data_IF_391014565688
#
_entry.id   IF_391014565688
#
_cell.length_a   1.000
_cell.length_b   1.000
_cell.length_c   1.000
_cell.angle_alpha   90.00
_cell.angle_beta   90.00
_cell.angle_gamma   90.00
#
_symmetry.space_group_name_H-M   'P 1'
#
loop_
_entity.id
_entity.type
_entity.pdbx_description
1 polymer ?
#
# COMPACT_ATOMS: atom_id res chain seq x y z
N UNK A 1 -4.88 -21.59 -14.07
CA UNK A 1 -4.43 -21.32 -14.41
C UNK A 1 -4.47 -19.80 -13.63
N UNK A 2 -5.79 -19.00 -13.07
CA UNK A 2 -5.80 -17.75 -12.11
C UNK A 2 -5.00 -18.09 -11.35
N UNK A 3 -5.16 -18.93 -10.31
CA UNK A 3 -3.84 -18.80 -9.11
C UNK A 3 -2.74 -19.04 -9.59
N UNK A 4 -2.09 -19.81 -10.34
CA UNK A 4 -0.90 -19.85 -11.13
C UNK A 4 0.01 -18.03 -11.51
N UNK A 5 -1.16 -17.46 -12.27
CA UNK A 5 -0.99 -16.10 -12.49
C UNK A 5 -0.63 -15.03 -11.47
N UNK A 6 -1.74 -15.04 -10.68
CA UNK A 6 -1.44 -14.75 -9.45
C UNK A 6 -0.12 -14.67 -8.42
N UNK A 7 0.40 -15.78 -7.92
CA UNK A 7 1.36 -16.24 -7.94
C UNK A 7 2.71 -15.19 -8.06
N UNK A 8 2.37 -15.44 -10.07
CA UNK A 8 3.37 -15.39 -10.40
C UNK A 8 3.85 -13.53 -10.19
N UNK A 9 2.78 -12.91 -10.33
CA UNK A 9 2.62 -11.43 -10.30
C UNK A 9 2.74 -11.04 -8.82
N UNK A 10 2.81 -11.95 -7.57
CA UNK A 10 2.88 -11.76 -6.70
C UNK A 10 4.36 -11.91 -5.82
N UNK A 11 5.02 -12.36 -7.09
CA UNK A 11 6.95 -13.02 -7.16
C UNK A 11 7.49 -11.83 -7.80
N UNK A 12 6.88 -11.49 -8.61
CA UNK A 12 7.24 -10.26 -9.53
C UNK A 12 7.43 -9.21 -8.31
N UNK A 13 6.36 -9.04 -8.25
CA UNK A 13 5.83 -7.71 -7.31
C UNK A 13 6.63 -7.44 -5.84
N UNK A 14 7.11 -8.72 -5.13
CA UNK A 14 7.97 -8.94 -4.30
C UNK A 14 9.53 -8.66 -4.72
N UNK A 15 9.79 -9.45 -5.98
CA UNK A 15 11.13 -8.48 -6.25
C UNK A 15 11.40 -7.46 -6.85
N UNK A 16 10.27 -6.45 -7.33
CA UNK A 16 10.47 -5.40 -7.83
C UNK A 16 10.21 -4.59 -6.52
N UNK A 17 9.59 -4.74 -5.43
CA UNK A 17 9.52 -4.00 -4.34
C UNK A 17 10.88 -3.87 -3.79
N UNK A 18 12.38 -4.59 -3.77
CA UNK A 18 13.07 -4.47 -3.92
C UNK A 18 14.62 -3.59 -4.50
N UNK A 19 13.47 -3.01 -5.97
CA UNK A 19 14.11 -2.05 -6.71
C UNK A 19 13.47 -0.71 -6.36
N UNK A 20 12.26 -0.90 -6.37
CA UNK A 20 11.61 0.36 -5.89
C UNK A 20 11.66 0.85 -4.69
N UNK A 21 11.99 0.49 -4.06
CA UNK A 21 11.75 0.76 -2.32
C UNK A 21 12.99 0.62 -1.89
N UNK A 22 13.76 1.43 -0.66
CA UNK A 22 15.27 1.49 -0.23
C UNK A 22 15.01 0.31 0.82
N UNK A 23 14.02 -0.01 1.14
CA UNK A 23 13.26 -0.92 2.67
C UNK A 23 11.81 -1.32 2.62
N UNK A 24 11.48 -2.11 2.29
CA UNK A 24 10.18 -3.13 2.90
C UNK A 24 10.20 -3.70 4.26
N UNK A 25 9.83 -2.73 5.77
CA UNK A 25 9.80 -2.88 6.55
C UNK A 25 8.84 -4.05 7.42
N UNK A 26 8.42 -4.95 8.15
CA UNK A 26 7.40 -5.66 8.08
C UNK A 26 7.69 -6.48 9.48
N UNK A 27 6.75 -6.10 10.48
CA UNK A 27 6.23 -6.02 11.85
C UNK A 27 4.67 -6.84 12.27
N UNK A 28 4.76 -7.34 12.83
CA UNK A 28 3.66 -8.28 13.51
C UNK A 28 3.07 -9.67 12.73
N UNK A 29 4.04 -9.97 12.07
CA UNK A 29 3.02 -11.34 11.27
C UNK A 29 2.67 -11.85 12.05
N UNK A 30 3.33 -12.01 12.85
CA UNK A 30 2.90 -12.85 14.00
C UNK A 30 1.33 -12.88 14.80
N UNK A 31 0.65 -11.46 14.48
CA UNK A 31 -0.28 -11.10 15.06
C UNK A 31 -1.61 -11.94 14.00
N UNK A 32 -1.09 -12.70 12.81
CA UNK A 32 -2.07 -12.93 11.88
C UNK A 32 -2.65 -14.12 11.71
N UNK A 33 -3.81 -14.04 12.33
CA UNK A 33 -4.56 -15.59 12.88
C UNK A 33 -4.27 -16.65 11.63
N UNK A 34 -3.79 -17.81 11.77
CA UNK A 34 -4.02 -19.69 11.16
C UNK A 34 -5.42 -20.09 10.72
N UNK A 35 -5.90 -20.67 10.19
CA UNK A 35 -7.53 -21.61 9.87
C UNK A 35 -8.06 -20.76 10.11
N UNK A 36 -8.72 -19.46 10.04
CA UNK A 36 -9.38 -18.00 9.62
C UNK A 36 -9.78 -17.12 8.52
N UNK A 37 -11.06 -17.15 8.70
CA UNK A 37 -11.25 -16.00 7.81
C UNK A 37 -11.03 -14.69 7.77
N UNK A 38 -10.25 -13.50 7.34
CA UNK A 38 -9.62 -12.59 7.54
C UNK A 38 -9.77 -11.61 6.96
N UNK A 39 -10.50 -10.09 7.88
CA UNK A 39 -10.55 -9.05 6.75
C UNK A 39 -9.46 -8.17 7.77
N UNK A 40 -8.03 -7.88 6.23
CA UNK A 40 -7.31 -7.38 6.53
C UNK A 40 -7.93 -5.49 6.18
N UNK A 41 -7.49 -4.49 7.49
CA UNK A 41 -7.68 -3.24 7.23
C UNK A 41 -7.14 -1.97 7.59
N UNK A 42 -6.53 -2.17 6.09
CA UNK A 42 -5.06 -1.09 6.14
C UNK A 42 -5.38 0.37 6.29
N UNK A 43 -4.81 1.47 6.29
CA UNK A 43 -4.93 2.69 6.23
C UNK A 43 -4.60 3.27 4.13
N UNK A 44 -5.43 4.04 3.84
CA UNK A 44 -5.19 3.94 2.29
C UNK A 44 -4.41 5.31 2.10
N UNK A 45 -2.96 5.10 1.71
CA UNK A 45 -2.25 6.56 1.77
C UNK A 45 -1.70 6.42 0.31
N UNK A 46 -1.07 5.41 -0.54
CA UNK A 46 -0.83 4.79 -1.76
C UNK A 46 -1.68 4.58 -2.70
N UNK A 47 -2.78 4.63 -2.68
CA UNK A 47 -3.71 4.14 -3.68
C UNK A 47 -3.59 3.29 -3.88
N UNK A 48 -3.69 2.19 -5.05
CA UNK A 48 -3.51 0.84 -5.19
C UNK A 48 -1.98 0.10 -5.06
N UNK A 49 -1.15 0.99 -4.70
CA UNK A 49 -0.07 0.51 -4.16
C UNK A 49 -0.14 0.00 -2.64
N UNK A 50 -1.01 0.34 -1.69
CA UNK A 50 -1.54 -0.17 -0.43
C UNK A 50 -2.04 -1.75 -0.76
N UNK A 51 -2.97 -1.90 -1.32
CA UNK A 51 -3.46 -3.61 -1.40
C UNK A 51 -2.23 -4.30 -2.02
N UNK A 52 -1.09 -4.21 -2.74
CA UNK A 52 -0.16 -4.66 -3.03
C UNK A 52 1.17 -4.39 -2.21
N UNK A 53 1.59 -3.90 -1.81
CA UNK A 53 2.05 -4.14 -0.24
C UNK A 53 1.91 -4.89 0.42
N UNK A 54 0.29 -4.49 0.87
CA UNK A 54 -0.13 -5.98 2.27
C UNK A 54 -0.07 -7.07 1.42
N UNK A 55 -0.15 -7.22 0.46
CA UNK A 55 -0.43 -8.89 -1.01
C UNK A 55 1.34 -9.06 -0.87
N UNK A 56 2.13 -8.58 -0.81
CA UNK A 56 3.36 -9.12 -1.17
C UNK A 56 4.41 -9.19 0.40
N UNK A 57 3.13 -8.99 1.18
CA UNK A 57 3.79 -9.09 3.02
C UNK A 57 3.53 -10.04 3.60
N UNK A 58 1.74 -10.24 3.38
CA UNK A 58 1.19 -11.00 4.87
C UNK A 58 1.13 -12.34 4.48
N UNK A 59 1.98 -13.07 3.53
CA UNK A 59 1.86 -14.21 3.54
C UNK A 59 0.70 -14.97 3.00
N UNK A 60 -0.34 -14.58 2.40
CA UNK A 60 -1.47 -15.03 2.06
C UNK A 60 -1.92 -14.44 1.06
N UNK A 61 -2.80 -15.14 -0.27
CA UNK A 61 -3.85 -14.78 -0.81
C UNK A 61 -4.78 -13.62 -0.53
N UNK A 62 -4.94 -12.84 -0.93
CA UNK A 62 -5.69 -11.65 -0.97
C UNK A 62 -7.52 -11.58 -1.99
N UNK A 63 -8.04 -11.49 -1.11
CA UNK A 63 -9.04 -10.98 -2.47
C UNK A 63 -9.27 -9.18 -1.85
N UNK A 64 -9.34 -8.50 -2.97
CA UNK A 64 -9.18 -6.87 -2.54
C UNK A 64 -10.55 -6.76 -3.11
N UNK A 65 -11.28 -5.90 -1.98
CA UNK A 65 -12.16 -5.26 -2.12
C UNK A 65 -11.91 -3.35 -2.37
N UNK A 66 -12.70 -3.32 -3.91
CA UNK A 66 -12.07 -2.35 -4.35
C UNK A 66 -13.27 -1.36 -5.76
N UNK A 67 -13.07 -0.36 -5.91
CA UNK A 67 -14.31 0.95 -7.11
C UNK A 67 -14.30 -0.36 -7.56
N UNK A 68 -16.04 -0.17 -8.05
CA UNK A 68 -16.48 -0.72 -9.05
C UNK A 68 -16.75 -0.36 -10.67
N UNK A 69 -16.33 1.20 -10.37
CA UNK A 69 -15.94 1.91 -11.63
C UNK A 69 -14.49 1.39 -12.30
N UNK A 70 -13.86 0.86 -11.94
CA UNK A 70 -12.47 0.15 -12.52
C UNK A 70 -12.34 -0.91 -13.04
N UNK A 71 -14.04 -1.80 -13.07
CA UNK A 71 -14.39 -2.71 -13.56
C UNK A 71 -14.96 -2.55 -14.86
N UNK A 72 -14.93 -1.12 -15.18
CA UNK A 72 -15.78 -0.46 -16.93
C UNK A 72 -14.82 -0.78 -17.94
N UNK A 73 -13.36 -1.18 -18.01
CA UNK A 73 -12.45 -0.34 -18.32
C UNK A 73 -11.77 -2.43 -19.04
N UNK A 74 -10.82 -2.26 -19.99
CA UNK A 74 -10.74 -3.45 -21.11
C UNK A 74 -10.01 -4.44 -19.71
N UNK A 75 -9.11 -3.71 -18.90
CA UNK A 75 -8.59 -4.44 -17.75
C UNK A 75 -9.62 -5.66 -16.99
N UNK A 76 -10.66 -5.37 -17.36
CA UNK A 76 -11.65 -6.53 -16.42
C UNK A 76 -10.79 -8.20 -16.19
N UNK A 77 -10.50 -8.68 -17.12
CA UNK A 77 -9.92 -9.94 -16.82
C UNK A 77 -8.67 -9.94 -15.67
N UNK A 78 -7.81 -8.85 -15.80
CA UNK A 78 -6.71 -8.17 -15.38
C UNK A 78 -6.95 -9.02 -13.86
N UNK A 79 -7.88 -7.63 -13.11
CA UNK A 79 -8.77 -7.50 -12.04
C UNK A 79 -9.17 -9.18 -11.19
N UNK A 80 -10.27 -9.57 -12.34
CA UNK A 80 -10.72 -10.84 -11.95
C UNK A 80 -9.59 -12.03 -11.48
N UNK A 81 -8.30 -11.81 -12.07
CA UNK A 81 -7.15 -13.11 -11.92
C UNK A 81 -6.36 -12.14 -10.65
N UNK A 82 -6.34 -11.21 -10.28
CA UNK A 82 -5.64 -10.61 -9.12
C UNK A 82 -7.24 -10.57 -7.76
N UNK A 83 -8.29 -11.66 -8.37
CA UNK A 83 -8.90 -11.78 -7.30
C UNK A 83 -9.63 -10.67 -7.02
N UNK A 84 -10.09 -9.64 -7.21
CA UNK A 84 -10.38 -8.16 -6.74
C UNK A 84 -12.01 -8.35 -7.01
N UNK A 85 -13.13 -7.32 -5.77
CA UNK A 85 -14.17 -8.05 -5.91
C UNK A 85 -14.77 -6.05 -5.95
N UNK A 86 -16.01 -5.99 -7.05
CA UNK A 86 -16.26 -4.59 -6.81
C UNK A 86 -16.78 -4.26 -5.58
N UNK A 87 -16.77 -2.79 -5.37
CA UNK A 87 -17.87 -2.28 -4.17
C UNK A 87 -18.37 -1.32 -4.88
N UNK A 88 -19.62 -0.97 -4.37
CA UNK A 88 -20.70 0.00 -5.12
C UNK A 88 -20.57 1.07 -4.12
N UNK A 89 -20.71 2.27 -4.24
CA UNK A 89 -21.00 3.78 -3.24
C UNK A 89 -22.14 4.27 -3.60
N UNK A 90 -22.12 4.80 -2.56
CA UNK A 90 -24.12 5.84 -2.76
C UNK A 90 -23.63 6.48 -3.74
N UNK A 91 -22.59 7.49 -4.02
CA UNK A 91 -22.31 8.38 -5.52
C UNK A 91 -22.21 7.31 -6.32
N UNK A 92 -22.12 5.90 -6.37
CA UNK A 92 -22.56 5.02 -7.87
C UNK A 92 -24.08 5.09 -8.08
N UNK A 93 -25.13 5.37 -7.40
CA UNK A 93 -26.77 5.51 -7.26
C UNK A 93 -26.88 4.44 -5.95
N UNK A 94 -28.16 4.59 -5.88
CA UNK A 94 -29.08 3.60 -5.08
C UNK A 94 -29.14 2.60 -5.57
N UNK A 95 -29.61 2.41 -6.71
CA UNK A 95 -29.77 1.01 -7.43
C UNK A 95 -28.52 0.48 -7.69
N UNK A 96 -27.15 1.11 -7.66
CA UNK A 96 -26.44 0.11 -7.59
C UNK A 96 -25.53 -0.69 -6.52
N UNK A 97 -26.38 -0.14 -5.03
CA UNK A 97 -26.18 -0.60 -3.67
C UNK A 97 -27.02 -2.11 -3.43
N UNK A 98 -27.68 -1.92 -4.38
CA UNK A 98 -28.11 -3.49 -4.21
C UNK A 98 -26.99 -4.95 -4.59
N UNK A 99 -26.64 -4.25 -5.65
CA UNK A 99 -25.31 -5.25 -6.20
C UNK A 99 -24.67 -5.74 -5.06
N UNK A 100 -24.11 -4.54 -4.00
CA UNK A 100 -23.44 -4.91 -2.80
C UNK A 100 -23.85 -6.40 -1.86
N UNK A 101 -25.42 -6.42 -2.10
CA UNK A 101 -25.90 -7.57 -1.38
C UNK A 101 -24.96 -9.10 -2.15
N UNK A 102 -25.08 -9.04 -3.16
CA UNK A 102 -24.07 -10.23 -4.01
C UNK A 102 -23.18 -10.11 -3.72
N UNK A 103 -22.07 -9.26 -3.46
CA UNK A 103 -21.31 -8.91 -3.75
C UNK A 103 -20.44 -9.50 -2.14
N UNK A 104 -20.93 -9.02 -1.17
CA UNK A 104 -21.22 -9.40 0.38
C UNK A 104 -21.48 -10.75 0.67
N UNK A 105 -22.18 -11.54 0.03
CA UNK A 105 -22.81 -12.83 0.17
C UNK A 105 -21.41 -13.68 -0.16
N UNK A 106 -20.58 -13.10 -1.55
CA UNK A 106 -19.41 -13.41 -1.64
C UNK A 106 -18.41 -13.37 -0.92
N UNK A 107 -18.31 -12.35 -0.31
CA UNK A 107 -17.09 -12.30 0.69
C UNK A 107 -17.87 -12.78 2.13
N UNK A 108 -18.89 -13.52 2.38
CA UNK A 108 -19.09 -14.46 3.68
C UNK A 108 -18.97 -16.03 2.99
N UNK A 109 -19.34 -16.10 2.01
CA UNK A 109 -18.74 -17.29 1.62
C UNK A 109 -16.99 -17.52 1.80
N UNK A 110 -16.34 -16.34 1.25
CA UNK A 110 -14.69 -16.34 1.16
C UNK A 110 -14.28 -16.48 2.58
N UNK A 111 -14.57 -16.01 3.59
CA UNK A 111 -14.71 -15.84 4.91
C UNK A 111 -14.57 -17.12 5.72
N UNK A 112 -15.97 -17.78 5.46
CA UNK A 112 -16.31 -19.02 5.92
C UNK A 112 -15.46 -20.24 5.41
N UNK A 113 -14.58 -20.15 4.09
CA UNK A 113 -13.55 -20.83 3.46
C UNK A 113 -12.42 -20.25 3.97
N UNK A 114 -11.91 -19.63 5.11
CA UNK A 114 -10.79 -19.57 5.54
C UNK A 114 -9.77 -18.35 4.77
N UNK A 115 -10.64 -17.81 3.66
CA UNK A 115 -10.05 -16.91 2.77
C UNK A 115 -9.63 -15.57 3.29
N UNK A 116 -8.73 -14.27 2.93
CA UNK A 116 -8.41 -13.48 3.28
C UNK A 116 -8.89 -12.37 2.38
N UNK A 117 -9.61 -11.18 2.52
CA UNK A 117 -10.38 -9.59 1.82
C UNK A 117 -9.18 -9.18 2.78
N UNK A 118 -9.04 -7.95 1.72
CA UNK A 118 -8.64 -6.53 2.15
C UNK A 118 -9.78 -5.65 2.09
N UNK A 119 -9.88 -4.96 2.65
CA UNK A 119 -10.96 -3.63 2.69
C UNK A 119 -10.54 -2.31 3.72
N UNK A 120 -10.78 -1.37 2.76
CA UNK A 120 -9.70 -0.08 3.62
C UNK A 120 -11.20 0.77 3.86
N UNK A 121 -11.13 0.43 5.13
CA UNK A 121 -11.81 0.83 6.25
C UNK A 121 -11.92 2.30 6.10
N UNK A 122 -11.18 3.58 6.00
CA UNK A 122 -11.23 4.81 5.63
C UNK A 122 -12.40 5.09 4.49
N UNK A 123 -12.72 4.92 3.51
CA UNK A 123 -13.73 4.17 2.28
C UNK A 123 -13.25 5.46 1.21
N UNK A 124 -11.96 5.99 2.06
CA UNK A 124 -11.40 7.17 0.42
C UNK A 124 -10.04 7.17 0.94
N UNK A 125 -8.67 7.43 -0.07
CA UNK A 125 -7.49 8.13 0.17
C UNK A 125 -7.25 8.98 0.27
N UNK A 126 -5.78 9.69 0.83
CA UNK A 126 -5.61 10.74 0.84
C UNK A 126 -4.10 11.00 1.53
N UNK A 127 -4.03 11.74 1.05
CA UNK A 127 -2.44 12.42 1.19
C UNK A 127 -1.69 12.63 2.79
N UNK A 128 -1.97 12.62 3.80
CA UNK A 128 -1.79 13.01 4.70
C UNK A 128 -1.31 11.53 5.63
N UNK A 129 -0.55 11.68 7.01
CA UNK A 129 0.04 10.88 7.77
C UNK A 129 -1.08 10.31 8.59
N UNK A 130 -2.14 11.00 9.07
CA UNK A 130 -3.48 10.78 10.09
C UNK A 130 -4.29 9.61 9.71
N UNK A 131 -4.85 8.67 10.67
CA UNK A 131 -5.99 8.11 10.12
C UNK A 131 -7.81 8.76 10.14
N UNK A 132 -7.98 8.72 8.85
CA UNK A 132 -9.15 9.28 8.92
C UNK A 132 -10.24 8.20 9.40
N UNK A 133 -11.44 8.97 10.04
CA UNK A 133 -12.38 8.39 11.06
C UNK A 133 -12.58 6.94 9.68
N UNK A 134 -13.27 5.79 10.54
CA UNK A 134 -13.10 4.73 9.50
C UNK A 134 -15.16 4.82 9.76
N UNK A 135 -15.27 4.08 8.41
CA UNK A 135 -16.60 3.04 7.77
C UNK A 135 -16.94 2.39 8.65
N UNK A 136 -18.39 2.03 8.29
CA UNK A 136 -18.62 1.14 9.07
C UNK A 136 -19.00 0.23 8.74
N UNK A 137 -18.11 -0.11 6.96
CA UNK A 137 -18.23 -1.59 6.08
C UNK A 137 -17.81 -2.33 6.28
N UNK A 138 -16.28 -2.69 6.85
CA UNK A 138 -15.23 -3.87 7.32
C UNK A 138 -16.34 -4.56 8.67
N UNK A 139 -16.63 -4.08 9.13
CA UNK A 139 -17.03 -3.82 10.97
C UNK A 139 -18.32 -4.74 10.57
N UNK A 140 -19.63 -4.00 9.69
CA UNK A 140 -20.50 -4.68 9.34
C UNK A 140 -20.74 -5.55 8.55
N UNK A 141 -19.66 -6.15 7.62
CA UNK A 141 -19.36 -7.09 6.87
C UNK A 141 -18.93 -8.86 8.01
N UNK A 142 -18.23 -8.50 8.35
CA UNK A 142 -17.27 -8.95 9.61
C UNK A 142 -18.55 -10.11 10.59
N UNK A 143 -19.13 -8.48 10.63
CA UNK A 143 -20.26 -9.39 11.88
C UNK A 143 -21.65 -10.37 11.19
N UNK A 144 -22.16 -9.58 9.92
CA UNK A 144 -22.86 -10.63 9.34
C UNK A 144 -22.45 -11.36 8.53
N UNK A 145 -21.09 -12.15 8.46
CA UNK A 145 -20.43 -12.97 7.91
C UNK A 145 -20.04 -13.95 9.08
N UNK A 146 -19.77 -13.45 10.27
CA UNK A 146 -19.56 -14.19 11.32
C UNK A 146 -21.14 -14.63 11.95
N UNK A 147 -22.26 -13.73 11.90
CA UNK A 147 -23.63 -14.26 12.35
C UNK A 147 -23.95 -15.59 11.21
N UNK A 148 -23.49 -15.41 10.35
CA UNK A 148 -23.92 -16.58 9.23
C UNK A 148 -22.97 -17.27 9.51
N UNK A 149 -22.12 -17.29 9.70
CA UNK A 149 -21.05 -18.63 9.80
C UNK A 149 -20.26 -18.97 11.08
N UNK A 150 -21.02 -19.60 12.37
CA UNK A 150 -20.70 -19.13 13.69
C UNK A 150 -19.47 -20.15 14.01
N UNK A 151 -19.63 -21.24 13.17
CA UNK A 151 -18.40 -22.18 13.75
C UNK A 151 -17.00 -22.23 13.01
N UNK A 152 -17.38 -20.46 11.76
CA UNK A 152 -15.90 -20.34 11.37
C UNK A 152 -15.25 -19.41 12.33
N UNK A 153 -14.08 -19.29 12.84
CA UNK A 153 -13.38 -17.90 13.58
C UNK A 153 -12.74 -17.10 12.72
N UNK A 154 -13.38 -16.10 12.60
CA UNK A 154 -13.35 -14.67 11.75
C UNK A 154 -12.76 -13.33 12.57
N UNK A 155 -11.56 -12.75 11.56
CA UNK A 155 -10.80 -11.87 12.72
C UNK A 155 -11.02 -10.55 11.83
N UNK A 156 -10.76 -9.25 12.42
CA UNK A 156 -10.57 -8.27 11.58
C UNK A 156 -8.67 -7.72 12.22
N UNK A 157 -7.90 -7.89 10.77
CA UNK A 157 -6.33 -7.65 11.18
C UNK A 157 -6.35 -5.75 10.97
N UNK A 158 -6.23 -5.20 12.07
CA UNK A 158 -5.61 -3.41 11.77
C UNK A 158 -4.28 -3.85 10.96
N UNK A 159 -3.88 -2.90 9.70
CA UNK A 159 -2.39 -2.56 9.30
C UNK A 159 -2.23 -1.36 8.80
N UNK A 160 -1.08 -1.22 9.36
CA UNK A 160 -0.65 0.38 9.17
C UNK A 160 0.51 0.31 8.05
N UNK A 161 0.38 1.20 7.22
CA UNK A 161 1.40 1.24 6.35
C UNK A 161 1.75 2.59 6.19
N UNK A 162 2.97 2.38 6.63
CA UNK A 162 3.91 3.90 7.10
C UNK A 162 4.76 4.47 6.00
N UNK A 163 4.46 5.33 5.09
CA UNK A 163 5.69 5.53 4.21
C UNK A 163 6.40 6.78 4.93
N UNK A 164 7.45 6.70 4.90
CA UNK A 164 8.86 8.21 4.92
C UNK A 164 8.76 9.06 3.89
N UNK A 165 7.72 8.96 2.58
CA UNK A 165 7.10 9.62 1.46
C UNK A 165 7.14 9.56 0.83
N UNK A 166 5.06 9.63 0.65
CA UNK A 166 4.05 9.41 0.30
C UNK A 166 4.02 9.77 -1.49
N UNK A 167 4.92 10.06 -1.64
CA UNK A 167 4.81 10.22 -3.40
C UNK A 167 6.29 10.05 -4.23
N UNK A 168 7.73 9.67 -2.97
CA UNK A 168 8.65 9.63 -3.81
C UNK A 168 9.04 7.91 -4.33
N UNK A 169 9.78 7.28 -5.07
CA UNK A 169 10.24 6.31 -5.05
C UNK A 169 11.64 5.93 -4.29
N UNK A 170 12.25 5.10 -4.03
CA UNK A 170 13.50 4.94 -2.96
C UNK A 170 13.06 5.63 -1.70
N UNK A 171 12.25 5.34 -0.81
CA UNK A 171 11.85 5.66 -0.18
C UNK A 171 11.65 4.13 0.97
N UNK A 172 11.27 4.10 2.52
CA UNK A 172 11.49 3.24 3.47
C UNK A 172 10.22 3.11 3.58
N UNK A 173 9.42 1.54 3.84
CA UNK A 173 8.04 1.47 4.21
C UNK A 173 8.23 1.01 4.95
N UNK A 174 7.11 1.22 6.13
CA UNK A 174 7.17 0.02 7.19
C UNK A 174 5.15 -0.62 7.41
N UNK A 175 5.09 -2.20 7.12
CA UNK A 175 4.23 -2.30 7.50
C UNK A 175 3.69 -2.79 8.77
N UNK A 176 2.54 -2.38 9.38
CA UNK A 176 2.45 -3.17 10.97
C UNK A 176 1.29 -3.90 10.86
N UNK A 177 1.35 -5.20 11.05
CA UNK A 177 0.23 -6.29 11.29
C UNK A 177 0.05 -5.58 13.13
N UNK A 178 -1.56 -5.36 13.47
CA UNK A 178 -1.21 -4.95 14.91
C UNK A 178 -2.23 -6.26 15.09
N UNK A 179 -2.53 -6.32 16.42
CA UNK A 179 -3.73 -7.34 16.98
C UNK A 179 -4.60 -7.60 16.77
N UNK A 180 -4.97 -8.99 15.84
CA UNK A 180 -6.00 -9.36 15.92
C UNK A 180 -7.36 -9.38 15.97
N UNK A 181 -8.44 -8.64 15.68
CA UNK A 181 -9.70 -8.75 16.68
C UNK A 181 -10.72 -9.67 16.21
N UNK A 182 -10.77 -10.71 17.14
CA UNK A 182 -11.78 -11.51 17.23
C UNK A 182 -13.10 -11.22 16.95
N UNK A 183 -14.14 -11.36 15.84
CA UNK A 183 -15.31 -11.03 15.53
C UNK A 183 -16.33 -11.58 16.18
N UNK A 184 -15.87 -12.67 17.01
CA UNK A 184 -16.77 -14.19 17.35
C UNK A 184 -17.34 -13.39 18.80
N UNK A 185 -16.54 -12.24 19.65
CA UNK A 185 -16.56 -11.62 20.93
C UNK A 185 -17.61 -11.16 21.09
N UNK A 186 -17.96 -10.45 19.86
CA UNK A 186 -19.13 -9.40 19.36
C UNK A 186 -20.37 -9.88 19.42
N UNK A 187 -20.51 -11.16 18.81
CA UNK A 187 -21.58 -11.39 18.46
C UNK A 187 -23.23 -11.67 19.26
N UNK A 188 -22.93 -11.65 20.43
CA UNK A 188 -23.81 -11.90 22.42
C UNK A 188 -24.52 -10.00 21.75
N UNK A 189 -23.32 -9.29 21.49
CA UNK A 189 -23.93 -7.87 21.76
C UNK A 189 -24.43 -7.38 20.59
N UNK A 190 -24.26 -8.41 19.62
CA UNK A 190 -24.68 -7.77 18.23
C UNK A 190 -26.35 -8.64 18.02
N UNK A 191 -26.17 -9.68 18.68
CA UNK A 191 -27.95 -10.17 18.65
C UNK A 191 -28.67 -9.04 19.82
N UNK A 192 -28.48 -8.88 20.27
CA UNK A 192 -28.94 -7.78 21.03
C UNK A 192 -29.08 -6.30 20.45
N UNK A 193 -27.92 -5.78 19.61
CA UNK A 193 -28.11 -4.18 19.00
C UNK A 193 -27.03 -4.19 17.99
N UNK A 194 -27.62 -4.72 17.03
CA UNK A 194 -26.39 -4.69 15.29
C UNK A 194 -26.08 -3.32 15.07
N UNK A 195 -26.42 -2.31 15.53
CA UNK A 195 -25.74 -0.66 14.95
C UNK A 195 -25.31 -0.60 16.31
N UNK A 196 -25.31 -0.55 17.49
CA UNK A 196 -24.35 -0.21 18.88
C UNK A 196 -23.35 -1.12 18.46
N UNK A 197 -23.33 -2.31 18.28
CA UNK A 197 -22.03 -3.41 18.20
C UNK A 197 -21.04 -3.01 16.79
N UNK A 198 -21.86 -2.78 15.79
CA UNK A 198 -20.87 -2.11 14.63
C UNK A 198 -20.06 -1.39 15.19
N UNK A 199 -20.55 -0.07 15.52
CA UNK A 199 -19.65 1.20 16.11
C UNK A 199 -18.89 0.59 17.23
N UNK A 200 -19.22 -0.28 18.16
CA UNK A 200 -17.96 -1.22 19.41
C UNK A 200 -17.04 -1.65 18.54
N UNK A 201 -17.58 -2.57 17.23
CA UNK A 201 -16.43 -2.74 16.63
C UNK A 201 -15.20 -2.08 15.25
N UNK A 202 -15.96 -1.44 14.86
CA UNK A 202 -15.37 -0.21 14.02
C UNK A 202 -14.46 0.70 15.03
N UNK A 203 -14.50 1.38 16.16
CA UNK A 203 -13.99 1.84 17.67
C UNK A 203 -12.98 0.64 17.75
N UNK A 204 -12.87 -0.23 18.45
CA UNK A 204 -11.66 -1.13 18.77
C UNK A 204 -10.80 -1.36 17.33
N UNK A 205 -11.62 -1.53 16.54
CA UNK A 205 -10.56 -1.09 14.98
C UNK A 205 -10.05 0.16 14.99
N UNK A 206 -10.42 1.24 14.81
CA UNK A 206 -9.81 2.24 14.65
C UNK A 206 -8.38 2.59 15.83
N UNK A 207 -8.91 2.21 17.03
CA UNK A 207 -7.78 2.04 17.87
C UNK A 207 -6.49 1.41 17.87
N UNK A 208 -6.91 -0.22 17.44
CA UNK A 208 -6.12 -1.15 16.72
C UNK A 208 -5.01 -0.08 15.63
N UNK A 209 -5.51 -0.03 14.65
CA UNK A 209 -4.88 0.95 13.19
C UNK A 209 -3.75 1.77 13.83
N UNK A 210 -4.58 2.87 15.07
CA UNK A 210 -4.02 4.01 15.49
C UNK A 210 -2.49 3.30 16.16
N UNK A 211 -2.61 2.17 16.63
CA UNK A 211 -1.39 1.55 17.10
C UNK A 211 -0.23 1.12 16.27
N UNK A 212 -0.86 1.10 14.94
CA UNK A 212 0.36 0.93 13.80
C UNK A 212 0.56 1.82 12.90
N UNK A 213 -0.09 3.09 13.21
CA UNK A 213 0.91 4.11 12.58
C UNK A 213 2.01 5.01 13.00
N UNK A 214 2.28 5.70 12.71
CA UNK A 214 2.72 6.78 13.37
C UNK A 214 2.64 8.13 13.96
N UNK A 215 1.75 8.61 12.83
CA UNK A 215 1.08 9.40 12.86
C UNK A 215 -0.28 9.36 13.16
N UNK A 216 -0.66 8.84 14.17
CA UNK A 216 -2.32 8.58 13.77
C UNK A 216 -3.59 9.52 13.84
N UNK A 217 -3.17 10.74 14.81
CA UNK A 217 -4.04 11.76 14.99
C UNK A 217 -3.50 12.77 14.30
N UNK A 218 -4.60 13.60 14.04
CA UNK A 218 -4.61 15.16 13.45
C UNK A 218 -4.81 16.05 14.86
N UNK A 219 -3.72 15.72 15.39
CA UNK A 219 -3.60 17.24 16.76
C UNK A 219 -3.20 18.43 16.56
N UNK A 220 -3.04 19.38 17.75
CA UNK A 220 -2.46 20.60 17.32
C UNK A 220 -1.02 20.20 16.71
N UNK A 221 -0.06 19.39 17.57
CA UNK A 221 1.29 18.91 17.14
C UNK A 221 1.13 18.24 15.92
N UNK A 222 0.23 17.97 15.08
CA UNK A 222 0.40 16.68 13.82
C UNK A 222 1.63 17.73 13.02
N UNK A 223 1.13 19.27 12.15
CA UNK A 223 2.04 19.88 11.22
C UNK A 223 3.76 19.62 12.07
N UNK A 224 3.87 19.65 13.13
CA UNK A 224 5.06 20.09 13.40
C UNK A 224 5.80 18.37 13.47
N UNK A 225 5.20 17.34 14.09
CA UNK A 225 5.54 15.92 13.88
C UNK A 225 6.15 15.75 12.41
N UNK A 226 4.95 16.09 11.63
CA UNK A 226 5.10 15.63 9.98
C UNK A 226 6.22 15.70 9.77
N UNK A 227 6.48 16.91 10.31
CA UNK A 227 7.78 17.57 9.60
C UNK A 227 9.23 16.72 9.59
N UNK A 228 9.49 15.84 10.92
CA UNK A 228 10.07 14.61 11.02
C UNK A 228 9.42 13.05 10.01
N UNK A 229 8.87 12.69 9.33
CA UNK A 229 8.96 11.85 8.50
C UNK A 229 8.98 12.01 7.48
N UNK A 230 10.35 11.44 7.36
CA UNK A 230 11.39 11.16 6.36
C UNK A 230 12.38 9.71 6.56
N UNK A 231 12.73 10.18 5.30
CA UNK A 231 13.74 8.51 5.24
C UNK A 231 15.22 8.23 6.11
N UNK A 232 15.26 9.66 6.73
CA UNK A 232 16.60 9.48 7.80
C UNK A 232 16.13 9.48 8.71
N UNK A 233 14.79 9.41 9.15
CA UNK A 233 14.41 8.77 10.85
C UNK A 233 13.79 7.84 10.14
N UNK A 234 13.08 7.34 9.55
CA UNK A 234 12.52 5.91 9.25
C UNK A 234 13.40 5.18 9.49
N UNK A 235 14.78 5.11 9.55
CA UNK A 235 16.09 3.69 9.80
C UNK A 235 15.69 3.71 10.75
N UNK A 236 14.85 4.35 12.18
CA UNK A 236 15.07 3.73 13.53
C UNK A 236 14.35 2.55 13.69
N UNK A 237 13.39 2.32 12.89
CA UNK A 237 12.31 1.14 12.50
C UNK A 237 10.95 1.48 13.48
N UNK A 238 10.18 1.18 13.08
CA UNK A 238 8.25 1.58 13.92
C UNK A 238 8.58 2.25 14.54
N UNK A 239 8.78 1.22 15.97
CA UNK A 239 8.40 1.63 17.33
C UNK A 239 9.35 2.28 17.76
N UNK A 240 10.84 2.32 17.78
CA UNK A 240 11.60 3.65 18.26
C UNK A 240 11.46 5.34 17.29
N UNK A 241 10.71 5.04 16.27
CA UNK A 241 10.28 6.46 15.53
C UNK A 241 9.50 6.89 16.16
N UNK A 242 8.12 5.76 15.77
CA UNK A 242 7.20 6.12 16.94
C UNK A 242 7.13 7.14 17.89
N UNK A 243 8.02 6.07 18.96
CA UNK A 243 8.25 6.59 20.27
C UNK A 243 9.12 8.25 20.14
N UNK A 244 9.78 8.13 18.87
CA UNK A 244 11.00 9.78 19.15
C UNK A 244 9.98 10.78 18.72
N UNK A 245 9.02 10.74 17.98
CA UNK A 245 8.15 11.33 17.50
C UNK A 245 7.08 12.04 18.68
N UNK A 246 6.90 11.34 19.69
CA UNK A 246 6.35 11.25 20.97
C UNK A 246 7.12 12.21 21.98
N UNK A 247 8.04 11.44 22.44
CA UNK A 247 8.47 11.67 23.42
C UNK A 247 9.90 12.48 23.76
N UNK A 248 11.01 11.99 22.19
CA UNK A 248 11.98 12.47 22.07
C UNK A 248 12.56 13.40 20.68
N UNK A 249 11.71 14.05 20.59
CA UNK A 249 11.70 14.87 19.17
C UNK A 249 12.78 15.97 18.95
N UNK A 250 13.82 16.02 19.94
CA UNK A 250 15.40 16.17 19.94
C UNK A 250 16.36 15.14 19.55
N UNK A 251 15.87 13.76 19.69
CA UNK A 251 16.50 12.67 18.52
C UNK A 251 16.47 12.74 17.27
N UNK A 252 15.36 13.38 16.62
CA UNK A 252 15.41 13.33 15.17
C UNK A 252 15.75 14.70 14.40
N UNK A 253 16.00 14.01 13.18
CA UNK A 253 16.64 14.96 12.25
C UNK A 253 15.66 15.89 11.52
N UNK A 254 15.64 17.33 11.15
CA UNK A 254 14.44 17.37 10.10
C UNK A 254 15.50 17.35 8.95
N UNK A 255 14.25 17.46 8.02
CA UNK A 255 14.70 17.46 6.56
C UNK A 255 15.63 18.90 5.84
N UNK A 256 16.58 18.26 5.38
CA UNK A 256 17.50 19.50 4.89
C UNK A 256 17.01 20.14 3.81
N UNK A 257 17.23 20.88 3.50
CA UNK A 257 17.26 21.92 2.01
C UNK A 257 18.22 21.33 1.17
N UNK A 258 17.52 21.13 -0.22
CA UNK A 258 19.03 20.55 -1.45
C UNK A 258 19.10 21.85 -1.86
N UNK A 259 20.84 21.67 -1.36
CA UNK A 259 21.56 22.85 -2.14
C UNK A 259 22.03 22.57 -3.69
N UNK A 260 21.70 23.84 -4.67
CA UNK A 260 21.72 24.06 -5.86
C UNK A 260 23.12 23.06 -6.63
N UNK A 261 24.15 22.72 -6.20
CA UNK A 261 25.23 22.35 -6.61
C UNK A 261 24.69 20.68 -6.44
N UNK A 262 24.00 20.30 -5.55
CA UNK A 262 23.85 18.62 -5.35
C UNK A 262 22.47 18.39 -6.37
N UNK A 263 21.87 19.59 -7.39
CA UNK A 263 20.64 19.24 -8.34
C UNK A 263 21.08 19.66 -9.39
N UNK A 264 22.68 19.43 -9.82
CA UNK A 264 23.27 19.50 -10.67
C UNK A 264 23.74 18.03 -10.88
N UNK A 265 24.29 17.64 -9.73
CA UNK A 265 24.74 16.42 -9.78
C UNK A 265 23.70 15.47 -10.22
N UNK A 266 22.76 15.60 -9.09
CA UNK A 266 21.12 14.88 -9.72
C UNK A 266 20.90 15.10 -11.37
N UNK A 267 20.99 15.64 -11.84
CA UNK A 267 20.73 16.06 -13.36
C UNK A 267 21.62 15.05 -13.80
N UNK A 268 23.03 14.85 -13.76
CA UNK A 268 24.26 14.47 -14.38
C UNK A 268 23.80 12.86 -14.31
N UNK A 269 23.66 12.01 -13.36
CA UNK A 269 23.13 11.16 -12.76
C UNK A 269 21.50 10.48 -13.59
N UNK A 270 20.91 11.56 -13.81
CA UNK A 270 19.84 10.94 -14.74
C UNK A 270 20.05 10.75 -16.32
N UNK A 271 21.25 11.63 -16.86
CA UNK A 271 21.27 11.82 -18.39
C UNK A 271 21.29 10.43 -19.02
N UNK A 272 21.33 9.21 -17.97
CA UNK A 272 21.71 8.10 -19.18
C UNK A 272 20.15 7.41 -19.24
N UNK A 273 19.39 7.90 -18.33
CA UNK A 273 18.15 7.40 -17.99
C UNK A 273 17.19 8.50 -18.73
N UNK A 274 16.99 9.88 -19.46
CA UNK A 274 16.37 11.02 -19.36
C UNK A 274 15.37 10.68 -19.63
N UNK A 275 15.02 9.96 -21.06
CA UNK A 275 14.01 9.22 -21.61
C UNK A 275 12.93 8.74 -20.62
N UNK A 276 13.25 7.38 -19.92
CA UNK A 276 12.27 6.92 -18.90
C UNK A 276 11.96 8.02 -17.79
N UNK A 277 12.83 8.40 -17.73
CA UNK A 277 12.37 9.31 -16.07
C UNK A 277 11.39 10.80 -16.78
N UNK A 278 11.48 11.12 -18.11
CA UNK A 278 10.56 12.45 -18.84
C UNK A 278 8.94 11.63 -18.95
N UNK A 279 9.77 10.18 -19.59
CA UNK A 279 8.10 9.22 -19.81
C UNK A 279 7.12 9.25 -18.46
N UNK A 280 7.82 8.76 -17.30
CA UNK A 280 6.69 8.49 -15.93
C UNK A 280 6.78 9.84 -15.61
N UNK A 281 7.40 11.15 -16.04
CA UNK A 281 7.27 12.15 -15.28
C UNK A 281 6.15 12.66 -16.35
N UNK A 282 5.54 12.30 -17.53
CA UNK A 282 4.70 12.99 -18.65
C UNK A 282 2.97 12.59 -17.95
N UNK A 283 3.70 11.02 -17.76
CA UNK A 283 2.56 9.87 -17.37
C UNK A 283 2.06 10.27 -16.01
N UNK A 284 2.86 10.84 -15.11
CA UNK A 284 2.08 11.42 -13.84
C UNK A 284 1.95 12.04 -13.56
N UNK A 285 1.98 13.36 -14.69
CA UNK A 285 1.44 14.64 -14.76
C UNK A 285 -0.29 14.69 -15.35
N UNK A 286 -0.88 13.42 -15.89
CA UNK A 286 -1.96 13.13 -16.39
C UNK A 286 -2.71 13.12 -14.78
N UNK A 287 -2.21 12.71 -14.03
CA UNK A 287 -3.13 12.55 -13.22
C UNK A 287 -2.72 13.34 -11.77
N UNK A 288 -3.98 14.31 -11.66
CA UNK A 288 -4.35 15.52 -11.01
C UNK A 288 -4.07 15.35 -9.56
N UNK A 289 -4.85 14.01 -8.71
CA UNK A 289 -4.93 13.66 -7.45
C UNK A 289 -3.53 13.25 -6.83
N UNK A 290 -2.85 13.77 -6.41
CA UNK A 290 -0.85 13.63 -5.53
C UNK A 290 -1.20 12.11 -5.15
N UNK A 291 -2.13 11.35 -4.64
CA UNK A 291 -1.92 10.20 -4.41
C UNK A 291 -1.73 9.10 -4.90
N UNK A 292 -2.44 8.88 -6.01
CA UNK A 292 -1.68 8.38 -7.37
C UNK A 292 -0.36 8.74 -7.78
N UNK A 293 0.57 9.64 -7.37
CA UNK A 293 1.81 9.92 -8.62
C UNK A 293 2.44 9.00 -7.63
N UNK A 294 2.79 8.19 -6.66
CA UNK A 294 3.61 6.90 -6.56
C UNK A 294 3.49 5.32 -6.87
N UNK A 295 2.15 5.45 -6.94
CA UNK A 295 1.57 4.54 -7.61
C UNK A 295 1.72 4.33 -8.84
N UNK A 296 1.58 5.28 -9.84
CA UNK A 296 1.92 5.38 -11.12
C UNK A 296 3.42 5.33 -11.64
N UNK A 297 4.11 5.88 -10.89
CA UNK A 297 5.45 5.76 -11.06
C UNK A 297 5.88 4.20 -10.33
N UNK A 298 5.51 3.59 -9.50
CA UNK A 298 5.59 1.95 -9.47
C UNK A 298 5.24 1.78 -10.56
N UNK A 299 4.06 1.65 -11.08
CA UNK A 299 3.52 0.95 -11.93
C UNK A 299 4.48 0.97 -13.28
N UNK A 300 4.24 2.69 -14.10
CA UNK A 300 4.66 2.72 -15.29
C UNK A 300 6.41 2.57 -15.06
N UNK A 301 7.26 3.08 -14.20
CA UNK A 301 8.27 2.87 -13.64
C UNK A 301 8.90 1.35 -14.25
N UNK A 302 8.38 0.36 -13.53
CA UNK A 302 8.20 -1.20 -13.48
C UNK A 302 8.80 -1.90 -15.48
N UNK A 303 7.45 -0.54 -15.61
CA UNK A 303 7.69 -1.32 -17.52
C UNK A 303 8.48 -0.37 -18.08
N UNK A 304 8.32 0.66 -18.08
CA UNK A 304 9.61 1.60 -18.77
C UNK A 304 10.75 1.34 -18.66
N UNK A 305 11.27 1.40 -17.75
CA UNK A 305 12.87 1.12 -17.74
C UNK A 305 13.16 -0.13 -17.48
N UNK A 306 12.62 -0.87 -17.33
CA UNK A 306 12.64 -2.58 -17.99
C UNK A 306 13.03 -2.74 -19.87
N UNK A 307 11.55 -1.83 -20.34
CA UNK A 307 12.00 -1.41 -21.80
C UNK A 307 13.11 -1.03 -21.79
N UNK A 308 13.16 0.14 -21.44
CA UNK A 308 14.40 1.32 -21.72
C UNK A 308 15.59 0.26 -21.70
N UNK A 309 15.77 -0.36 -20.26
CA UNK A 309 17.49 -1.39 -20.20
C UNK A 309 17.62 -2.39 -21.54
N UNK A 310 16.29 -2.93 -22.20
CA UNK A 310 16.28 -3.87 -23.34
C UNK A 310 16.61 -3.29 -24.54
N UNK A 311 16.07 -2.00 -24.35
CA UNK A 311 17.13 -1.09 -25.67
C UNK A 311 18.67 -0.79 -25.32
N UNK A 312 19.06 -0.02 -24.77
CA UNK A 312 20.33 0.26 -24.03
C UNK A 312 21.10 -1.30 -24.02
N UNK A 313 20.94 -2.59 -23.88
CA UNK A 313 21.65 -3.67 -24.38
C UNK A 313 21.64 -4.08 -25.46
N UNK A 314 20.66 -3.92 -26.22
CA UNK A 314 20.36 -4.28 -27.85
C UNK A 314 21.50 -3.53 -28.50
N UNK A 315 21.04 -1.71 -27.85
CA UNK A 315 21.92 -1.31 -28.93
C UNK A 315 23.41 -1.23 -28.93
N UNK A 316 23.86 -1.86 -27.66
CA UNK A 316 25.55 -2.07 -27.40
C UNK A 316 25.40 -3.36 -27.91
N UNK A 317 25.05 -4.01 -27.59
CA UNK A 317 25.18 -5.36 -28.60
C UNK A 317 25.59 -5.12 -30.07
N UNK A 318 24.68 -4.33 -30.72
CA UNK A 318 24.71 -3.85 -32.04
C UNK A 318 26.15 -3.22 -32.49
N UNK A 319 26.29 -2.15 -31.24
CA UNK A 319 27.43 -1.24 -32.15
C UNK A 319 28.63 -1.91 -32.12
N UNK A 320 29.27 -2.59 -30.50
CA UNK A 320 30.22 -3.22 -30.52
C UNK A 320 30.35 -4.43 -29.54
N UNK A 321 29.06 -5.14 -29.50
CA UNK A 321 29.14 -6.41 -29.21
C UNK A 321 28.57 -6.09 -27.67
N UNK A 322 28.23 -7.69 -26.79
CA UNK A 322 28.16 -7.76 -25.61
C UNK A 322 28.42 -6.93 -24.35
N UNK A 323 29.55 -6.72 -24.36
CA UNK A 323 30.46 -5.63 -23.35
C UNK A 323 30.13 -4.53 -23.50
N UNK A 324 29.70 -3.92 -24.27
CA UNK A 324 29.24 -2.47 -24.47
C UNK A 324 28.10 -2.60 -23.89
N UNK A 325 26.83 -3.43 -24.08
CA UNK A 325 25.44 -4.01 -24.13
C UNK A 325 25.42 -3.67 -22.68
N UNK A 326 26.06 -4.85 -22.25
CA UNK A 326 26.20 -5.38 -20.50
C UNK A 326 26.80 -4.02 -19.55
N UNK A 327 27.27 -2.87 -20.56
CA UNK A 327 28.60 -1.96 -19.55
C UNK A 327 27.00 -0.78 -19.58
N UNK A 328 26.40 -0.37 -20.88
CA UNK A 328 25.21 0.10 -20.62
C UNK A 328 23.99 0.06 -20.20
N UNK A 329 23.77 -1.29 -19.74
CA UNK A 329 22.36 -1.75 -19.24
C UNK A 329 22.88 -1.33 -17.61
N UNK A 330 24.31 -2.05 -17.09
CA UNK A 330 24.50 -1.64 -15.71
C UNK A 330 24.48 -0.25 -15.20
N UNK A 331 25.51 0.22 -16.26
CA UNK A 331 25.94 1.86 -15.97
C UNK A 331 24.37 2.46 -15.69
N UNK A 332 23.39 2.46 -16.27
CA UNK A 332 22.54 2.84 -16.29
C UNK A 332 21.50 2.83 -15.04
N UNK A 333 21.42 1.28 -15.20
CA UNK A 333 21.11 1.14 -13.32
C UNK A 333 21.89 1.63 -12.41
N UNK A 334 23.09 1.08 -12.22
CA UNK A 334 23.69 2.23 -10.85
C UNK A 334 23.90 3.82 -10.74
N UNK A 335 23.53 4.40 -12.11
CA UNK A 335 23.49 5.62 -11.96
C UNK A 335 21.83 6.08 -11.88
N UNK A 336 21.20 5.60 -11.92
CA UNK A 336 19.54 5.37 -11.63
C UNK A 336 19.73 5.19 -9.85
N UNK A 337 20.50 4.34 -9.25
CA UNK A 337 20.22 4.13 -8.13
C UNK A 337 21.07 5.05 -7.38
N UNK A 338 21.97 5.44 -7.74
CA UNK A 338 23.23 6.24 -7.33
C UNK A 338 21.82 7.93 -7.14
N UNK A 339 21.22 8.20 -8.35
CA UNK A 339 20.65 9.59 -8.39
C UNK A 339 19.29 9.30 -7.49
N UNK A 340 18.66 8.13 -7.16
CA UNK A 340 17.51 8.20 -6.27
C UNK A 340 18.20 7.86 -4.44
N UNK A 341 19.27 7.62 -4.55
CA UNK A 341 20.06 7.94 -2.81
C UNK A 341 20.41 9.45 -2.65
N UNK A 342 20.83 9.67 -3.56
CA UNK A 342 20.91 11.31 -3.31
C UNK A 342 19.65 11.92 -2.89
N UNK A 343 18.72 11.65 -4.28
CA UNK A 343 17.28 11.81 -3.57
C UNK A 343 17.06 12.05 -2.77
N UNK A 344 17.18 10.89 -1.48
CA UNK A 344 16.29 10.05 -0.75
C UNK A 344 16.99 10.51 0.80
N UNK A 345 17.83 10.83 0.57
CA UNK A 345 18.51 10.96 1.41
C UNK A 345 18.60 12.68 2.00
N UNK A 346 17.97 13.51 1.11
CA UNK A 346 17.59 14.80 1.28
C UNK A 346 16.42 15.32 1.77
N UNK A 347 15.53 14.24 1.50
CA UNK A 347 13.60 14.54 1.55
C UNK A 347 13.53 13.49 2.81
#
# INVERSE_FOLDING_TARGET
>A
MKTLFYKTILVLLKCYNHFYFKKVRVYGLENIPKNSGLIFSPNHQGAFLDPLLVGTTCGHELNPLTRSDIFRGPFHWFLDALKMLPVYRIRDGFSSLKKNNVIFEICYDLLRDEKKLIMFSEGSHHNEYFLKRLSKGSSRLALEAQEKYPKTQMYIVPVGINYSHHQMPWQEVHIVYGKALLVGSFLNDYKENKGVTINKLRDALEVGMKKCLWLPDKDDSYLEKKKYVHIVNSKLGFFEFKEALVNEQSKLKQAKSRGKSLNVVIKLLGLVNIIPLLMVRKVVGLFSDVVFHNAIKYLFGLIIFAIWWVILLLFGIYFEGMYLGLSLFIGSVVLLYLRQEIISTLN
#
